data_IF_647470848886
#
_entry.id   IF_647470848886
#
_cell.length_a   1.000
_cell.length_b   1.000
_cell.length_c   1.000
_cell.angle_alpha   90.00
_cell.angle_beta   90.00
_cell.angle_gamma   90.00
#
_symmetry.space_group_name_H-M   'P 1'
#
loop_
_entity.id
_entity.type
_entity.pdbx_description
1 polymer ?
#
# COMPACT_ATOMS: atom_id res chain seq x y z
N UNK A 1 -1.35 -6.73 -14.73
CA UNK A 1 -0.46 -7.56 -14.59
C UNK A 1 0.72 -7.11 -13.42
N UNK A 2 1.58 -7.84 -12.16
CA UNK A 2 2.49 -7.51 -11.44
C UNK A 2 3.55 -8.06 -12.09
N UNK A 3 4.71 -6.82 -11.80
CA UNK A 3 6.23 -7.63 -11.60
C UNK A 3 6.34 -9.02 -10.19
N UNK A 4 7.81 -9.60 -10.43
CA UNK A 4 7.63 -10.43 -9.22
C UNK A 4 8.23 -9.77 -8.06
N UNK A 5 8.90 -8.26 -7.98
CA UNK A 5 9.49 -7.76 -7.44
C UNK A 5 8.27 -7.08 -6.54
N UNK A 6 7.51 -6.28 -7.70
CA UNK A 6 6.18 -5.81 -6.63
C UNK A 6 5.39 -6.42 -6.20
N UNK A 7 4.96 -8.11 -6.37
CA UNK A 7 4.42 -8.97 -5.91
C UNK A 7 4.96 -8.74 -4.64
N UNK A 8 6.17 -8.96 -4.75
CA UNK A 8 6.83 -9.27 -2.79
C UNK A 8 6.88 -8.24 -2.15
N UNK A 9 6.35 -6.65 -2.80
CA UNK A 9 6.63 -5.77 -1.72
C UNK A 9 5.01 -5.72 -1.48
N UNK A 10 4.37 -6.30 -2.46
CA UNK A 10 2.41 -6.29 -1.98
C UNK A 10 2.64 -7.17 -0.81
N UNK A 11 3.24 -8.68 -0.99
CA UNK A 11 3.06 -9.43 -0.18
C UNK A 11 3.64 -8.88 1.71
N UNK A 12 4.60 -8.10 1.63
CA UNK A 12 5.77 -7.98 2.18
C UNK A 12 4.57 -6.90 3.46
N UNK A 13 4.32 -5.56 2.63
CA UNK A 13 3.19 -4.74 3.34
C UNK A 13 1.91 -5.19 3.92
N UNK A 14 1.48 -6.43 2.88
CA UNK A 14 -0.31 -7.17 3.22
C UNK A 14 0.08 -7.53 4.70
N UNK A 15 1.76 -8.16 4.92
CA UNK A 15 2.00 -8.96 6.33
C UNK A 15 1.58 -8.21 7.08
N UNK A 16 2.62 -7.00 7.02
CA UNK A 16 3.23 -6.31 8.18
C UNK A 16 1.80 -4.97 8.57
N UNK A 17 0.67 -5.17 7.38
CA UNK A 17 -0.45 -4.91 7.82
C UNK A 17 -1.43 -5.66 8.93
N UNK A 18 -1.69 -6.85 8.62
CA UNK A 18 -2.22 -7.72 9.39
C UNK A 18 -1.40 -7.89 10.61
N UNK A 19 0.04 -8.00 10.95
CA UNK A 19 0.75 -7.62 11.74
C UNK A 19 -0.42 -6.39 12.37
N UNK A 20 0.53 -5.58 12.29
CA UNK A 20 -0.69 -3.87 13.03
C UNK A 20 -2.07 -4.15 13.05
N UNK A 21 -2.70 -4.67 12.16
CA UNK A 21 -4.34 -5.19 13.02
C UNK A 21 -3.80 -5.89 14.27
N UNK A 22 -3.40 -7.02 14.41
CA UNK A 22 -3.77 -8.29 15.57
C UNK A 22 -2.87 -7.15 16.72
N UNK A 23 -1.95 -6.68 16.10
CA UNK A 23 -1.06 -5.39 17.56
C UNK A 23 -2.21 -4.19 17.82
N UNK A 24 -2.92 -3.61 17.20
CA UNK A 24 -3.75 -3.18 17.47
C UNK A 24 -4.82 -3.56 18.27
N UNK A 25 -5.79 -4.69 18.08
CA UNK A 25 -6.47 -5.12 18.38
C UNK A 25 -6.21 -5.46 19.81
N UNK A 26 -5.08 -6.33 20.02
CA UNK A 26 -4.92 -6.80 21.42
C UNK A 26 -4.63 -5.13 22.47
N UNK A 27 -4.24 -3.91 21.48
CA UNK A 27 -4.56 -3.19 22.32
C UNK A 27 -5.74 -2.46 23.12
N UNK A 28 -6.42 -2.98 22.13
CA UNK A 28 -8.17 -2.36 22.38
C UNK A 28 -8.30 -3.60 23.61
N UNK A 29 -8.57 -4.89 22.98
CA UNK A 29 -8.90 -5.35 23.79
C UNK A 29 -8.38 -5.81 25.27
N UNK A 30 -6.75 -5.30 25.54
CA UNK A 30 -6.40 -5.41 27.15
C UNK A 30 -6.85 -3.73 27.64
N UNK A 31 -7.68 -2.74 26.60
CA UNK A 31 -7.96 -1.95 28.03
C UNK A 31 -9.55 -1.91 27.57
N UNK A 32 -9.91 -2.99 27.63
CA UNK A 32 -11.59 -3.48 27.10
C UNK A 32 -12.46 -2.35 26.43
N UNK A 33 -11.74 -2.09 25.43
CA UNK A 33 -12.28 -1.12 24.28
C UNK A 33 -12.66 -1.71 23.08
N UNK A 34 -14.10 -1.22 22.63
CA UNK A 34 -14.63 -1.51 21.30
C UNK A 34 -13.66 -1.02 20.07
N UNK A 35 -13.65 -2.64 19.26
CA UNK A 35 -13.03 -2.68 17.86
C UNK A 35 -13.33 -1.42 17.09
N UNK A 36 -13.20 -0.27 17.05
CA UNK A 36 -13.16 0.75 16.01
C UNK A 36 -12.01 1.19 15.82
N UNK A 37 -11.85 2.19 14.15
CA UNK A 37 -10.37 2.80 14.32
C UNK A 37 -10.80 4.23 14.04
N UNK A 38 -11.84 5.07 14.84
CA UNK A 38 -12.43 6.24 15.03
C UNK A 38 -11.97 6.82 16.31
N UNK A 39 -11.29 7.25 16.59
CA UNK A 39 -10.26 8.10 17.66
C UNK A 39 -10.88 8.85 18.61
N UNK A 40 -12.16 9.46 17.88
CA UNK A 40 -13.14 10.24 18.77
C UNK A 40 -13.93 8.89 19.53
N UNK A 41 -14.24 7.85 18.83
CA UNK A 41 -15.07 7.10 19.43
C UNK A 41 -14.67 6.67 20.68
N UNK A 42 -13.68 6.45 20.27
CA UNK A 42 -12.35 5.31 21.64
C UNK A 42 -12.37 6.24 22.33
N UNK A 43 -11.91 7.43 22.27
CA UNK A 43 -11.58 8.86 23.22
C UNK A 43 -12.81 8.61 24.54
N UNK A 44 -14.08 8.47 23.47
CA UNK A 44 -15.20 8.64 24.60
C UNK A 44 -15.59 7.18 25.18
N UNK A 45 -15.03 5.83 25.11
CA UNK A 45 -15.23 5.21 25.88
C UNK A 45 -14.27 4.80 26.74
N UNK A 46 -12.66 5.27 26.21
CA UNK A 46 -12.15 5.67 27.64
C UNK A 46 -12.33 6.60 28.86
N UNK A 47 -13.15 7.86 28.27
CA UNK A 47 -13.64 8.83 29.43
C UNK A 47 -14.76 8.25 30.28
N UNK A 48 -15.59 7.24 29.47
CA UNK A 48 -17.25 6.34 29.98
C UNK A 48 -16.10 5.31 30.98
N UNK A 49 -15.29 4.45 30.83
CA UNK A 49 -14.82 4.02 31.18
C UNK A 49 -13.86 4.45 32.89
N UNK A 50 -13.18 5.53 32.74
CA UNK A 50 -12.42 6.49 33.83
C UNK A 50 -13.69 6.38 34.29
N UNK A 51 -14.58 7.53 34.09
CA UNK A 51 -15.79 7.81 34.80
C UNK A 51 -16.70 6.70 35.67
N UNK A 52 -17.01 5.99 34.72
CA UNK A 52 -17.66 4.51 35.93
C UNK A 52 -16.72 4.36 36.75
N UNK A 53 -15.47 4.26 36.94
CA UNK A 53 -14.53 3.52 37.75
C UNK A 53 -14.42 5.16 39.23
N UNK A 54 -14.26 6.21 38.45
CA UNK A 54 -14.61 7.15 39.73
C UNK A 54 -15.92 7.18 40.57
N UNK A 55 -17.05 7.34 39.27
CA UNK A 55 -18.93 7.37 40.53
C UNK A 55 -18.70 5.86 41.54
N UNK A 56 -17.17 4.52 41.60
CA UNK A 56 -17.76 4.09 42.34
C UNK A 56 -16.82 4.33 43.29
N UNK A 57 -16.01 5.42 43.80
CA UNK A 57 -15.57 6.34 44.98
C UNK A 57 -15.49 7.43 45.47
N UNK A 58 -16.49 8.20 44.59
CA UNK A 58 -17.06 9.43 44.59
C UNK A 58 -18.66 9.52 44.57
N UNK A 59 -19.21 9.34 45.62
CA UNK A 59 -20.87 9.07 45.70
C UNK A 59 -21.20 10.89 45.20
N UNK A 60 -20.95 11.72 45.42
CA UNK A 60 -21.29 13.02 45.01
C UNK A 60 -21.30 13.29 43.99
N UNK A 61 -20.41 13.20 43.29
CA UNK A 61 -20.02 12.97 41.49
C UNK A 61 -21.48 11.74 41.38
N UNK A 62 -21.53 10.98 42.21
CA UNK A 62 -22.64 9.59 41.25
C UNK A 62 -23.97 10.59 41.35
N UNK A 63 -24.47 10.86 42.67
CA UNK A 63 -25.40 11.78 42.43
C UNK A 63 -25.70 13.09 41.21
N UNK A 64 -24.40 13.55 41.30
CA UNK A 64 -24.73 14.51 40.17
C UNK A 64 -24.94 13.77 38.88
N UNK A 65 -24.08 12.96 38.62
CA UNK A 65 -24.27 12.32 36.98
C UNK A 65 -26.24 11.76 37.06
N UNK A 66 -26.41 10.55 38.20
CA UNK A 66 -27.71 10.30 38.42
C UNK A 66 -28.78 11.43 38.04
N UNK A 67 -28.63 12.61 38.50
CA UNK A 67 -29.34 13.71 38.26
C UNK A 67 -29.86 14.55 36.83
N UNK A 68 -29.17 14.00 35.97
CA UNK A 68 -28.75 14.75 34.85
C UNK A 68 -29.60 14.04 34.21
N UNK A 69 -30.96 14.78 33.52
CA UNK A 69 -31.80 13.65 32.62
C UNK A 69 -31.74 13.75 31.11
N UNK A 70 -30.81 14.18 30.57
CA UNK A 70 -30.34 14.19 29.16
C UNK A 70 -29.42 13.62 28.87
N UNK A 71 -28.51 12.66 27.91
CA UNK A 71 -27.45 11.86 27.44
C UNK A 71 -26.66 12.69 27.26
N UNK A 72 -26.74 14.10 26.67
CA UNK A 72 -26.32 15.26 25.67
C UNK A 72 -25.34 15.43 27.33
N UNK A 73 -26.20 16.02 28.04
CA UNK A 73 -25.74 16.97 29.33
C UNK A 73 -24.55 16.00 30.72
N UNK A 74 -25.04 14.34 30.31
CA UNK A 74 -24.59 12.93 30.90
C UNK A 74 -22.75 13.01 30.30
N UNK A 75 -22.91 12.93 28.94
CA UNK A 75 -21.41 13.48 27.98
C UNK A 75 -20.63 14.40 28.59
N UNK A 76 -21.45 15.69 28.30
CA UNK A 76 -20.98 16.80 28.64
C UNK A 76 -19.99 16.87 30.15
N UNK A 77 -21.06 15.96 31.48
CA UNK A 77 -20.09 16.26 32.70
C UNK A 77 -19.01 14.93 32.44
N UNK A 78 -18.94 14.34 31.70
CA UNK A 78 -18.24 13.26 31.71
C UNK A 78 -16.79 13.70 30.72
N UNK A 79 -17.41 14.61 29.90
CA UNK A 79 -15.86 15.08 29.45
C UNK A 79 -15.33 16.52 29.82
N UNK A 80 -16.23 16.87 31.08
CA UNK A 80 -15.48 17.77 32.10
C UNK A 80 -14.54 17.24 33.15
N UNK A 81 -15.34 16.22 33.19
CA UNK A 81 -14.12 15.66 34.52
C UNK A 81 -13.14 14.61 34.12
N UNK A 82 -13.37 14.29 32.92
CA UNK A 82 -11.86 13.19 32.77
C UNK A 82 -11.38 13.71 31.64
N UNK A 83 -10.09 14.41 31.86
CA UNK A 83 -8.96 14.81 31.27
C UNK A 83 -7.99 13.93 30.42
N UNK A 84 -8.02 13.48 29.30
CA UNK A 84 -7.40 11.97 28.55
C UNK A 84 -6.05 12.98 28.48
N UNK A 85 -5.55 13.97 28.52
CA UNK A 85 -4.23 14.99 28.28
C UNK A 85 -3.32 13.92 28.93
N UNK A 86 -1.98 13.13 28.64
CA UNK A 86 -1.17 12.42 28.58
C UNK A 86 -1.48 11.21 29.29
N UNK A 87 -2.89 10.93 28.50
CA UNK A 87 -3.26 8.99 29.11
C UNK A 87 -2.42 8.35 27.79
N UNK A 88 -1.38 7.90 28.19
CA UNK A 88 -0.46 6.69 27.81
C UNK A 88 -1.17 6.18 26.18
N UNK A 89 -2.38 5.04 27.00
CA UNK A 89 -3.22 3.94 25.85
C UNK A 89 -3.61 5.05 24.48
N UNK A 90 -4.03 6.23 25.22
CA UNK A 90 -4.80 7.65 23.93
C UNK A 90 -3.43 7.75 22.86
N UNK A 91 -2.67 8.18 23.46
CA UNK A 91 -1.41 8.05 22.23
C UNK A 91 -1.24 6.83 21.74
N UNK A 92 -1.07 5.81 22.41
CA UNK A 92 -0.77 4.56 21.47
C UNK A 92 -1.76 4.23 20.78
N UNK A 93 -3.32 4.38 21.05
CA UNK A 93 -4.21 4.57 20.08
C UNK A 93 -4.18 5.35 18.53
N UNK A 94 -3.47 6.52 18.96
CA UNK A 94 -3.57 7.93 17.89
C UNK A 94 -3.00 7.18 16.84
N UNK A 95 -1.18 6.91 17.10
CA UNK A 95 0.05 6.39 16.97
C UNK A 95 -0.76 4.99 15.92
N UNK A 96 -0.84 4.02 16.08
CA UNK A 96 -1.50 2.60 15.70
C UNK A 96 -2.48 2.78 14.64
N UNK A 97 -3.71 3.80 15.14
CA UNK A 97 -4.60 4.04 14.01
C UNK A 97 -3.56 4.72 12.61
N UNK A 98 -2.89 5.60 13.09
CA UNK A 98 -1.84 6.25 12.16
C UNK A 98 -1.32 5.15 11.43
N UNK A 99 -0.48 4.22 11.88
CA UNK A 99 0.21 3.22 11.14
C UNK A 99 -0.45 2.62 10.48
N UNK A 100 -1.77 1.98 11.15
CA UNK A 100 -2.72 1.06 9.75
C UNK A 100 -2.97 1.90 8.64
N UNK A 101 -3.31 3.10 8.52
CA UNK A 101 -3.73 4.13 7.59
C UNK A 101 -2.55 4.00 6.62
N UNK A 102 -1.31 4.04 6.86
CA UNK A 102 -0.19 4.24 6.05
C UNK A 102 0.02 3.15 5.73
N UNK A 103 0.06 1.78 6.53
CA UNK A 103 0.12 0.22 5.95
C UNK A 103 -0.60 0.50 4.69
N UNK A 104 -2.23 0.19 5.24
CA UNK A 104 -3.10 0.17 4.33
C UNK A 104 -2.65 0.72 2.85
N UNK A 105 -2.60 2.28 2.86
CA UNK A 105 -2.28 2.93 1.58
C UNK A 105 -1.28 2.49 0.89
N UNK A 106 0.05 1.48 1.70
CA UNK A 106 0.52 1.00 0.79
C UNK A 106 0.55 -0.37 0.04
N UNK A 107 -0.41 -1.25 0.56
CA UNK A 107 -1.43 -1.93 0.06
C UNK A 107 -2.06 -1.97 -1.34
N UNK A 108 -2.57 -0.22 -1.77
CA UNK A 108 -2.55 -0.27 -3.11
C UNK A 108 -1.80 -0.15 -3.97
N UNK A 109 -1.56 -1.46 -4.64
CA UNK A 109 -1.20 -2.01 -5.66
C UNK A 109 -0.81 -1.01 -6.85
N UNK A 110 -0.32 -0.07 -7.06
CA UNK A 110 0.00 0.62 -8.09
C UNK A 110 0.90 -0.21 -9.11
N UNK A 111 0.28 -0.53 -10.57
CA UNK A 111 1.16 -1.55 -11.49
C UNK A 111 1.30 -0.37 -12.33
N UNK A 112 2.52 0.22 -12.79
CA UNK A 112 3.21 0.84 -13.51
C UNK A 112 3.02 2.05 -13.87
N UNK A 113 3.64 3.06 -14.01
CA UNK A 113 3.92 4.70 -14.53
C UNK A 113 2.43 5.04 -16.41
N UNK A 114 1.59 5.67 -15.58
CA UNK A 114 0.51 5.96 -16.66
C UNK A 114 -0.84 5.30 -16.84
N UNK A 115 -1.70 5.84 -16.69
CA UNK A 115 -3.18 5.37 -17.14
C UNK A 115 -3.78 4.42 -17.14
N UNK A 116 -2.97 3.46 -16.37
CA UNK A 116 -3.80 2.40 -16.25
C UNK A 116 -4.28 2.05 -14.57
N UNK A 117 -5.41 2.76 -14.60
CA UNK A 117 -5.69 2.54 -13.18
C UNK A 117 -6.19 1.28 -12.24
N UNK A 118 -6.48 1.10 -11.39
CA UNK A 118 -5.91 -0.02 -10.64
C UNK A 118 -7.71 -1.13 -11.76
N UNK A 119 -6.58 -2.31 -11.58
CA UNK A 119 -7.47 -3.15 -12.49
C UNK A 119 -8.62 -3.42 -11.33
N UNK A 120 -9.80 -3.28 -11.66
CA UNK A 120 -11.19 -3.42 -11.30
C UNK A 120 -11.27 -4.60 -10.08
N UNK A 121 -12.33 -3.90 -9.38
CA UNK A 121 -12.64 -4.80 -7.95
C UNK A 121 -13.00 -6.20 -8.04
N UNK A 122 -12.37 -7.10 -7.96
CA UNK A 122 -12.68 -8.25 -7.62
C UNK A 122 -13.78 -8.50 -6.96
N UNK A 123 -15.02 -8.58 -7.02
CA UNK A 123 -15.76 -9.10 -6.15
C UNK A 123 -15.98 -9.95 -5.09
N UNK A 124 -15.98 -9.50 -4.34
CA UNK A 124 -15.27 -10.34 -2.50
C UNK A 124 -15.37 -11.63 -2.73
N UNK A 125 -17.12 -11.83 -3.71
CA UNK A 125 -17.18 -13.60 -3.74
C UNK A 125 -16.42 -14.15 -4.73
N UNK A 126 -16.07 -13.81 -5.82
CA UNK A 126 -15.40 -14.41 -6.27
C UNK A 126 -14.08 -14.38 -5.73
N UNK A 127 -13.44 -13.51 -5.25
CA UNK A 127 -11.93 -13.95 -4.62
C UNK A 127 -12.07 -14.58 -3.67
N UNK A 128 -13.53 -15.29 -2.77
CA UNK A 128 -13.19 -15.77 -1.94
C UNK A 128 -13.30 -16.90 -2.34
N UNK A 129 -14.13 -17.65 -3.86
CA UNK A 129 -14.66 -18.94 -4.42
C UNK A 129 -13.41 -19.22 -4.99
N UNK A 130 -12.24 -18.34 -5.60
CA UNK A 130 -11.28 -18.89 -6.01
C UNK A 130 -10.25 -18.91 -5.42
N UNK A 131 -9.86 -18.05 -4.63
CA UNK A 131 -8.97 -18.23 -3.82
C UNK A 131 -8.65 -18.77 -2.29
N UNK A 132 -9.98 -19.27 -1.92
CA UNK A 132 -10.48 -19.10 -0.84
C UNK A 132 -10.38 -17.97 0.43
N UNK A 133 -9.96 -16.38 0.31
CA UNK A 133 -9.74 -15.22 1.03
C UNK A 133 -8.27 -15.28 1.04
N UNK A 134 -7.35 -16.21 0.04
CA UNK A 134 -5.85 -16.12 -0.04
C UNK A 134 -5.39 -14.96 -0.62
N UNK A 135 -5.04 -14.03 -0.27
CA UNK A 135 -4.52 -12.59 -1.35
C UNK A 135 -3.28 -13.09 -1.42
N UNK A 136 -2.03 -13.73 -0.76
CA UNK A 136 -1.25 -14.38 -2.14
C UNK A 136 -1.36 -15.28 -2.95
N UNK A 137 -2.01 -15.88 -3.19
CA UNK A 137 -2.44 -17.01 -3.74
C UNK A 137 -2.98 -15.76 -5.23
N UNK A 138 -3.84 -14.32 -4.99
CA UNK A 138 -4.42 -13.59 -5.84
C UNK A 138 -3.32 -13.35 -6.57
N UNK A 139 -2.25 -12.74 -5.47
CA UNK A 139 -1.39 -12.00 -6.17
C UNK A 139 -0.24 -12.80 -6.89
N UNK A 140 -0.26 -13.83 -6.58
CA UNK A 140 0.62 -14.86 -7.28
C UNK A 140 0.50 -15.39 -8.97
N UNK A 141 -1.00 -15.55 -8.95
CA UNK A 141 -2.38 -15.80 -10.09
C UNK A 141 -1.91 -14.44 -11.40
N UNK A 142 -1.26 -13.13 -10.54
CA UNK A 142 -1.84 -11.70 -11.24
C UNK A 142 -0.22 -11.36 -11.28
N UNK A 143 0.40 -12.20 -11.19
CA UNK A 143 2.24 -11.95 -11.04
C UNK A 143 2.66 -12.43 -12.88
N UNK A 144 3.29 -11.41 -13.63
CA UNK A 144 4.07 -11.58 -14.71
C UNK A 144 4.33 -13.43 -14.83
N UNK A 145 3.82 -14.32 -15.55
CA UNK A 145 4.33 -15.25 -15.64
C UNK A 145 5.91 -15.27 -16.78
N UNK A 146 6.76 -15.12 -16.84
CA UNK A 146 7.84 -15.69 -17.35
C UNK A 146 8.20 -16.96 -17.74
N UNK A 147 7.47 -17.95 -17.55
CA UNK A 147 8.35 -19.31 -17.94
C UNK A 147 8.30 -19.72 -19.55
N UNK A 148 9.09 -19.83 -20.09
CA UNK A 148 9.36 -19.96 -21.45
C UNK A 148 9.75 -18.92 -21.99
N UNK A 149 9.66 -17.49 -21.52
CA UNK A 149 10.35 -16.09 -22.16
C UNK A 149 11.35 -15.73 -21.06
N UNK A 150 11.66 -16.27 -20.21
CA UNK A 150 12.77 -15.86 -19.51
C UNK A 150 14.34 -15.28 -20.02
N UNK A 151 14.78 -15.93 -21.11
CA UNK A 151 15.16 -15.48 -21.57
C UNK A 151 15.06 -14.22 -22.31
N UNK A 152 14.20 -13.59 -22.91
CA UNK A 152 13.47 -12.21 -22.90
C UNK A 152 14.04 -11.23 -22.06
N UNK A 153 13.43 -12.11 -20.27
CA UNK A 153 13.79 -10.86 -19.63
C UNK A 153 15.43 -10.33 -19.70
N UNK A 154 16.45 -11.57 -19.00
CA UNK A 154 17.60 -11.72 -19.00
C UNK A 154 18.48 -11.05 -20.35
N UNK A 155 17.85 -11.10 -21.47
CA UNK A 155 18.71 -10.20 -22.96
C UNK A 155 18.42 -8.68 -22.40
N UNK A 156 16.92 -7.88 -22.38
CA UNK A 156 16.69 -6.77 -21.34
C UNK A 156 17.88 -6.20 -20.63
N UNK A 157 17.93 -7.88 -19.87
CA UNK A 157 18.79 -7.22 -18.26
C UNK A 157 20.07 -6.85 -18.88
N UNK A 158 20.67 -7.77 -19.53
CA UNK A 158 21.85 -7.59 -20.09
C UNK A 158 22.70 -6.45 -20.73
N UNK A 159 21.29 -6.02 -22.06
CA UNK A 159 21.65 -4.65 -22.89
C UNK A 159 21.14 -3.45 -21.87
N UNK A 160 20.54 -3.55 -20.76
CA UNK A 160 20.53 -2.26 -19.45
C UNK A 160 21.95 -2.22 -19.44
N UNK A 161 23.15 -3.26 -18.93
CA UNK A 161 23.63 -3.20 -18.45
C UNK A 161 24.77 -2.51 -19.74
N UNK A 162 25.07 -2.93 -20.62
CA UNK A 162 25.84 -2.35 -22.44
C UNK A 162 25.20 -0.93 -22.47
N UNK A 163 23.82 -0.53 -22.30
CA UNK A 163 23.39 1.00 -22.62
C UNK A 163 24.05 2.20 -21.26
N UNK A 164 23.79 0.94 -20.41
CA UNK A 164 24.57 2.10 -19.04
C UNK A 164 26.39 2.09 -19.38
N UNK A 165 26.98 1.64 -19.88
CA UNK A 165 28.30 1.63 -19.77
C UNK A 165 28.34 2.64 -21.37
N UNK A 166 27.63 2.34 -22.10
CA UNK A 166 27.23 3.22 -23.28
C UNK A 166 26.88 4.96 -22.89
N UNK A 167 26.16 5.24 -22.01
CA UNK A 167 25.37 6.31 -21.63
C UNK A 167 26.76 6.76 -20.90
N UNK A 168 28.15 6.56 -19.55
CA UNK A 168 28.85 6.74 -19.06
C UNK A 168 29.91 7.13 -20.35
N UNK A 169 29.99 6.36 -20.93
CA UNK A 169 31.08 7.22 -22.21
C UNK A 169 30.25 8.07 -23.30
N UNK A 170 29.00 8.45 -23.50
CA UNK A 170 28.36 9.77 -23.75
C UNK A 170 28.53 10.88 -22.67
N UNK A 171 28.38 10.66 -21.54
CA UNK A 171 28.38 11.51 -20.18
C UNK A 171 29.83 12.11 -20.16
N UNK A 172 30.57 11.48 -20.71
CA UNK A 172 32.53 11.72 -20.62
C UNK A 172 33.01 11.96 -21.46
N UNK A 173 32.34 12.76 -23.06
CA UNK A 173 32.51 13.01 -24.59
C UNK A 173 31.24 14.01 -24.47
N UNK A 174 30.01 14.20 -24.19
CA UNK A 174 29.41 15.23 -24.28
C UNK A 174 28.92 16.09 -23.01
N UNK A 175 27.69 16.99 -22.84
CA UNK A 175 26.80 17.31 -21.83
C UNK A 175 26.29 16.13 -21.13
N UNK A 176 26.55 16.49 -19.61
CA UNK A 176 26.66 15.60 -18.46
C UNK A 176 25.14 15.55 -18.10
N UNK A 177 24.36 15.85 -18.96
CA UNK A 177 22.92 16.11 -18.75
C UNK A 177 21.54 15.10 -19.75
N UNK A 178 22.51 14.08 -20.73
CA UNK A 178 21.98 13.38 -21.69
C UNK A 178 20.89 12.55 -20.89
N UNK A 179 19.63 12.24 -20.85
CA UNK A 179 19.30 11.55 -20.81
C UNK A 179 19.20 9.87 -21.76
N UNK A 180 19.00 8.67 -21.21
CA UNK A 180 18.75 7.57 -22.35
C UNK A 180 17.74 7.65 -23.63
N UNK A 181 16.78 8.37 -23.49
CA UNK A 181 15.63 8.55 -24.14
C UNK A 181 16.32 9.15 -25.66
N UNK A 182 17.52 10.80 -25.01
CA UNK A 182 17.80 11.04 -25.94
C UNK A 182 19.31 10.39 -26.29
N UNK A 183 19.77 9.40 -26.12
CA UNK A 183 20.90 8.97 -26.80
C UNK A 183 20.56 7.82 -27.65
N UNK A 184 19.58 6.96 -27.00
CA UNK A 184 19.14 5.51 -27.46
C UNK A 184 17.60 5.67 -28.18
N UNK A 185 16.35 6.79 -27.94
CA UNK A 185 15.53 7.06 -28.24
C UNK A 185 14.87 5.89 -28.07
N UNK A 186 13.88 5.06 -29.10
CA UNK A 186 12.76 3.88 -29.39
C UNK A 186 13.03 3.08 -28.00
N UNK A 187 14.74 2.76 -27.80
CA UNK A 187 14.89 1.69 -26.92
C UNK A 187 14.45 2.20 -25.36
N UNK A 188 14.22 3.05 -25.04
CA UNK A 188 14.42 4.14 -23.47
C UNK A 188 12.93 3.57 -23.14
N UNK A 189 12.32 3.33 -24.35
CA UNK A 189 10.81 2.76 -23.89
C UNK A 189 10.47 1.11 -23.14
N UNK A 190 11.80 0.58 -22.96
CA UNK A 190 11.80 -0.72 -22.56
C UNK A 190 12.42 -0.67 -21.00
N UNK A 191 12.78 0.31 -20.67
CA UNK A 191 13.82 0.84 -19.66
C UNK A 191 12.58 1.84 -18.61
N UNK A 192 13.13 1.99 -17.38
CA UNK A 192 12.28 2.57 -16.60
C UNK A 192 13.43 3.83 -16.20
N UNK A 193 13.07 5.06 -17.51
CA UNK A 193 13.34 6.15 -17.26
C UNK A 193 12.94 7.48 -16.40
N UNK A 194 14.25 7.19 -15.23
CA UNK A 194 13.88 8.73 -14.29
C UNK A 194 15.17 9.23 -13.66
N UNK A 195 16.20 8.92 -14.30
CA UNK A 195 17.24 9.34 -13.56
C UNK A 195 18.47 9.39 -14.82
N UNK A 196 19.52 10.44 -14.58
CA UNK A 196 20.52 10.85 -15.12
C UNK A 196 21.66 9.95 -14.66
N UNK A 197 21.75 9.31 -13.92
CA UNK A 197 22.52 9.10 -12.50
C UNK A 197 22.28 7.47 -11.83
N UNK A 198 22.76 5.92 -12.11
CA UNK A 198 22.18 5.28 -11.40
C UNK A 198 21.69 4.18 -12.24
N UNK A 199 21.41 2.73 -12.17
CA UNK A 199 21.18 1.63 -12.94
C UNK A 199 20.06 1.63 -14.07
N UNK A 200 20.09 1.33 -14.79
CA UNK A 200 19.31 1.02 -16.24
C UNK A 200 18.67 -0.08 -16.14
N UNK A 201 17.45 -0.14 -15.25
CA UNK A 201 16.33 -1.23 -15.02
C UNK A 201 15.80 -1.36 -16.32
N UNK A 202 15.06 -2.69 -17.13
CA UNK A 202 14.28 -3.10 -18.02
C UNK A 202 12.34 -2.56 -16.83
N UNK A 203 12.11 -2.42 -18.10
CA UNK A 203 10.79 -1.61 -17.77
C UNK A 203 9.60 -2.82 -17.99
N UNK A 204 9.49 -4.05 -16.75
CA UNK A 204 9.08 -5.24 -17.29
C UNK A 204 7.57 -5.17 -17.79
N UNK A 205 7.27 -4.06 -17.49
CA UNK A 205 5.24 -3.72 -17.76
C UNK A 205 5.34 -4.15 -19.32
N UNK A 206 6.50 -3.04 -20.00
CA UNK A 206 6.34 -2.95 -21.60
C UNK A 206 6.90 -3.98 -22.27
N UNK A 207 8.12 -5.14 -21.96
CA UNK A 207 8.59 -5.80 -22.18
C UNK A 207 7.61 -6.95 -22.17
N UNK A 208 6.62 -7.34 -21.40
CA UNK A 208 5.53 -8.71 -21.22
C UNK A 208 4.07 -8.15 -21.91
N UNK A 209 3.87 -6.74 -22.29
CA UNK A 209 2.70 -6.66 -22.93
C UNK A 209 3.19 -6.36 -24.30
N UNK A 210 4.40 -6.05 -24.99
CA UNK A 210 4.52 -6.01 -26.56
C UNK A 210 4.78 -7.42 -26.62
N UNK A 211 5.22 -8.76 -25.56
CA UNK A 211 5.42 -10.20 -26.02
C UNK A 211 3.78 -10.64 -26.06
N UNK A 212 3.18 -10.40 -25.11
CA UNK A 212 1.88 -10.89 -25.18
C UNK A 212 0.58 -10.12 -26.69
N UNK A 213 1.17 -8.99 -26.89
CA UNK A 213 0.70 -8.59 -28.35
C UNK A 213 1.38 -9.19 -29.49
N UNK A 214 2.64 -9.74 -29.60
CA UNK A 214 3.19 -10.62 -30.39
C UNK A 214 2.78 -11.94 -30.15
N UNK A 215 2.45 -12.69 -29.42
CA UNK A 215 1.53 -14.07 -29.02
C UNK A 215 0.42 -14.10 -29.63
N UNK A 216 -0.11 -12.91 -29.28
CA UNK A 216 -1.86 -12.64 -29.66
C UNK A 216 -1.77 -12.37 -30.99
N UNK A 217 -1.11 -12.81 -32.20
CA UNK A 217 -1.18 -12.12 -33.14
C UNK A 217 -1.69 -10.98 -34.07
N UNK A 218 -2.07 -9.61 -33.36
CA UNK A 218 -1.55 -8.28 -33.90
C UNK A 218 -0.77 -7.58 -34.53
N UNK A 219 0.41 -8.56 -35.29
CA UNK A 219 1.12 -7.67 -36.09
C UNK A 219 0.61 -7.69 -37.76
N UNK A 220 -0.34 -6.85 -37.55
CA UNK A 220 -1.23 -6.26 -39.09
C UNK A 220 -0.25 -5.27 -39.33
N UNK A 221 0.58 -6.14 -40.70
CA UNK A 221 1.09 -4.79 -41.37
C UNK A 221 1.15 -3.56 -41.63
N UNK A 222 2.51 -3.21 -40.85
CA UNK A 222 3.55 -2.66 -41.45
C UNK A 222 4.43 -2.72 -42.06
N UNK A 223 5.12 -3.56 -42.48
CA UNK A 223 6.38 -4.57 -43.16
C UNK A 223 5.83 -5.18 -44.51
N UNK A 224 4.27 -5.18 -45.44
CA UNK A 224 3.86 -5.61 -46.43
C UNK A 224 3.46 -4.43 -47.19
N UNK A 225 4.03 -3.35 -47.16
CA UNK A 225 3.69 -2.19 -47.80
C UNK A 225 5.72 -1.70 -48.77
N UNK A 226 6.18 -2.54 -49.22
CA UNK A 226 6.95 -2.13 -50.62
C UNK A 226 6.77 -2.25 -51.79
#
# INVERSE_FOLDING_TARGET
>A
MLTQQENQQAQTAQRAFIEQCATYRQLLEANELPLSVCVPTLKTAIRNKLFAQLLTVDAGLKMRFEMLRTEEAQEKLVAETINLDGYEVVEQIEKQVAAIKTAFSRIMISAGSGLMMPEREMPLSTFASEFGLNLAAYLDKHTFNWKGNEHVLAYFQKLGKELEMAREMIHSSRDSSASIYQAFGKLADYFKSESHDGPIVPNEHMIYSNLERIKGGKFESKLARK
#
